data_IF_110523867568
#
_entry.id   IF_110523867568
#
_cell.length_a   1.000
_cell.length_b   1.000
_cell.length_c   1.000
_cell.angle_alpha   90.00
_cell.angle_beta   90.00
_cell.angle_gamma   90.00
#
_symmetry.space_group_name_H-M   'P 1'
#
loop_
_entity.id
_entity.type
_entity.pdbx_description
1 polymer ?
#
# COMPACT_ATOMS: atom_id res chain seq x y z
N UNK A 1 -8.84 10.59 0.67
CA UNK A 1 -9.05 11.08 2.02
C UNK A 1 -8.84 12.87 2.75
N UNK A 2 -7.73 13.38 2.43
CA UNK A 2 -8.30 15.19 2.59
C UNK A 2 -8.29 16.01 1.35
N UNK A 3 -8.79 15.55 0.20
CA UNK A 3 -8.55 16.32 -0.83
C UNK A 3 -7.03 16.56 -1.84
N UNK A 4 -6.39 16.46 -0.71
CA UNK A 4 -5.24 16.98 -1.54
C UNK A 4 -4.71 16.68 -3.31
N UNK A 5 -4.61 15.21 -3.23
CA UNK A 5 -4.93 14.39 -4.49
C UNK A 5 -5.69 15.16 -5.44
N UNK A 6 -6.51 15.20 -5.14
CA UNK A 6 -8.47 15.55 -5.39
C UNK A 6 -7.89 16.53 -6.44
N UNK A 7 -7.08 17.52 -5.44
CA UNK A 7 -6.77 19.14 -6.18
C UNK A 7 -5.64 18.95 -7.64
N UNK A 8 -4.82 18.29 -7.21
CA UNK A 8 -3.74 18.18 -8.22
C UNK A 8 -4.24 17.37 -9.40
N UNK A 9 -5.26 16.38 -9.32
CA UNK A 9 -5.83 16.04 -10.36
C UNK A 9 -7.16 16.90 -10.84
N UNK A 10 -7.64 17.97 -10.35
CA UNK A 10 -8.34 19.27 -10.66
C UNK A 10 -7.21 19.79 -11.67
N UNK A 11 -6.39 19.95 -11.37
CA UNK A 11 -5.30 21.07 -12.00
C UNK A 11 -4.68 20.66 -13.25
N UNK A 12 -4.48 19.14 -13.11
CA UNK A 12 -4.55 18.75 -14.27
C UNK A 12 -5.17 18.52 -15.41
N UNK A 13 -6.68 18.09 -15.16
CA UNK A 13 -7.72 17.97 -16.01
C UNK A 13 -8.65 19.33 -16.65
N UNK A 14 -8.35 20.30 -15.79
CA UNK A 14 -8.32 22.09 -16.27
C UNK A 14 -7.71 22.32 -16.94
N UNK A 15 -6.25 21.82 -17.46
CA UNK A 15 -4.65 22.16 -17.91
C UNK A 15 -5.38 21.37 -19.61
N UNK A 16 -6.50 20.20 -18.93
CA UNK A 16 -6.68 19.28 -20.28
C UNK A 16 -8.56 20.60 -21.52
N UNK A 17 -9.06 21.13 -20.70
CA UNK A 17 -9.59 21.94 -20.86
C UNK A 17 -11.34 21.14 -19.81
N UNK A 18 -10.95 20.00 -19.12
CA UNK A 18 -12.28 19.72 -18.65
C UNK A 18 -12.63 20.12 -17.33
N UNK A 19 -13.56 20.84 -16.94
CA UNK A 19 -13.87 21.07 -16.46
C UNK A 19 -14.35 20.13 -14.93
N UNK A 20 -13.92 20.73 -13.84
CA UNK A 20 -13.76 19.34 -12.59
C UNK A 20 -13.98 20.51 -11.45
N UNK A 21 -14.49 19.63 -10.46
CA UNK A 21 -14.83 20.61 -9.07
C UNK A 21 -14.06 19.57 -8.07
N UNK A 22 -13.38 19.98 -7.40
CA UNK A 22 -12.68 19.61 -6.30
C UNK A 22 -13.59 19.60 -5.14
N UNK A 23 -13.85 18.49 -4.39
CA UNK A 23 -14.68 18.19 -2.98
C UNK A 23 -13.46 18.78 -2.03
N UNK A 24 -13.86 19.87 -1.75
CA UNK A 24 -13.29 20.48 -0.16
C UNK A 24 -13.31 19.27 0.82
N UNK A 25 -12.08 18.70 1.65
CA UNK A 25 -12.45 18.29 2.41
C UNK A 25 -11.98 16.51 2.00
N UNK A 26 -12.06 16.18 1.04
CA UNK A 26 -12.26 15.10 0.12
C UNK A 26 -13.15 14.00 0.76
N UNK A 27 -13.11 12.63 -0.05
CA UNK A 27 -13.88 11.74 0.75
C UNK A 27 -14.53 11.52 2.36
N UNK A 28 -13.88 12.44 3.18
CA UNK A 28 -14.51 12.14 5.00
C UNK A 28 -15.50 13.04 4.59
N UNK A 29 -15.31 14.27 4.08
CA UNK A 29 -16.10 15.41 4.35
C UNK A 29 -17.45 14.96 3.46
N UNK A 30 -17.14 14.24 2.46
CA UNK A 30 -18.41 13.51 1.62
C UNK A 30 -19.39 12.33 2.63
N UNK A 31 -18.39 11.46 3.53
CA UNK A 31 -19.12 11.00 4.51
C UNK A 31 -19.32 11.49 5.64
N UNK A 32 -19.12 12.42 5.72
CA UNK A 32 -19.60 12.93 6.96
C UNK A 32 -20.83 14.15 6.61
N UNK A 33 -21.00 14.36 5.59
CA UNK A 33 -22.06 14.45 5.14
C UNK A 33 -23.20 13.79 5.04
N UNK A 34 -23.08 12.42 4.84
CA UNK A 34 -24.24 11.59 4.78
C UNK A 34 -24.59 11.30 3.46
N UNK A 35 -23.58 11.54 2.44
CA UNK A 35 -24.09 10.99 0.69
C UNK A 35 -23.57 9.79 0.66
N UNK A 36 -24.08 9.15 -0.26
CA UNK A 36 -24.06 7.91 -0.70
C UNK A 36 -22.39 7.39 -1.05
N UNK A 37 -21.88 6.73 -0.32
CA UNK A 37 -20.12 5.54 -0.49
C UNK A 37 -20.32 4.74 -0.68
N UNK A 38 -20.22 4.19 -2.12
CA UNK A 38 -19.52 2.86 -2.39
C UNK A 38 -18.47 2.27 -2.08
N UNK A 39 -18.61 1.77 -1.49
CA UNK A 39 -16.97 0.75 -0.92
C UNK A 39 -16.91 -0.19 -1.66
N UNK A 40 -15.59 -0.28 -2.32
CA UNK A 40 -15.41 -1.31 -2.71
C UNK A 40 -14.83 -2.61 -1.94
N UNK A 41 -14.72 -3.67 -2.73
CA UNK A 41 -14.45 -5.11 -1.64
C UNK A 41 -13.20 -4.82 -0.53
N UNK A 42 -13.33 -5.17 0.54
CA UNK A 42 -12.16 -4.94 1.40
C UNK A 42 -11.53 -5.81 1.39
N UNK A 43 -10.11 -4.90 0.76
CA UNK A 43 -8.85 -6.06 1.04
C UNK A 43 -8.30 -5.78 1.83
N UNK A 44 -7.48 -6.23 2.62
CA UNK A 44 -6.35 -6.68 3.51
C UNK A 44 -5.41 -5.46 3.20
N UNK A 45 -5.07 -4.45 4.14
CA UNK A 45 -4.11 -3.32 3.59
C UNK A 45 -2.94 -4.19 2.92
N UNK A 46 -2.26 -3.34 2.24
CA UNK A 46 -0.66 -3.83 1.53
C UNK A 46 0.15 -3.98 2.54
N UNK A 47 -0.06 -2.61 3.23
CA UNK A 47 1.00 -2.80 4.64
C UNK A 47 1.19 -3.94 5.65
N UNK A 48 0.02 -4.17 5.78
CA UNK A 48 -0.56 -5.77 6.37
C UNK A 48 -0.18 -6.63 6.17
N UNK A 49 -0.09 -7.06 4.90
CA UNK A 49 0.23 -8.09 3.90
C UNK A 49 2.14 -8.76 3.91
N UNK A 50 2.56 -7.27 3.93
CA UNK A 50 4.04 -6.58 3.80
C UNK A 50 4.54 -7.00 4.92
N UNK A 51 4.09 -6.27 6.39
CA UNK A 51 4.70 -6.70 7.52
C UNK A 51 4.59 -8.15 8.03
N UNK A 52 3.42 -9.29 7.66
CA UNK A 52 2.93 -11.07 7.71
C UNK A 52 4.15 -11.38 6.83
N UNK A 53 4.43 -11.20 5.81
CA UNK A 53 5.46 -11.64 5.06
C UNK A 53 6.83 -11.38 5.32
N UNK A 54 7.28 -10.23 5.76
CA UNK A 54 8.49 -10.09 6.38
C UNK A 54 9.30 -10.15 7.48
N UNK A 55 7.77 -10.58 8.52
CA UNK A 55 8.40 -11.19 9.64
C UNK A 55 8.23 -12.65 9.62
N UNK A 56 7.46 -13.35 8.70
CA UNK A 56 7.29 -14.77 8.81
C UNK A 56 8.53 -14.79 8.00
N UNK A 57 9.16 -14.44 7.20
CA UNK A 57 11.15 -14.48 6.64
C UNK A 57 11.72 -14.44 7.77
N UNK A 58 11.69 -13.51 8.50
CA UNK A 58 12.84 -13.03 9.27
C UNK A 58 12.48 -14.59 10.54
N UNK A 59 11.08 -15.11 10.67
CA UNK A 59 11.19 -16.70 11.81
C UNK A 59 12.07 -17.77 10.97
N UNK A 60 11.21 -17.64 9.59
CA UNK A 60 12.18 -18.95 8.80
C UNK A 60 13.47 -18.52 8.86
N UNK A 61 14.29 -17.89 8.93
CA UNK A 61 15.66 -17.98 9.02
C UNK A 61 16.56 -17.73 10.83
N UNK A 62 15.76 -17.13 11.50
CA UNK A 62 16.10 -17.51 12.77
C UNK A 62 15.49 -18.83 13.89
N UNK A 63 14.64 -19.00 13.53
CA UNK A 63 14.08 -20.28 14.32
C UNK A 63 15.07 -21.91 13.82
N UNK A 64 15.80 -21.87 12.77
CA UNK A 64 16.77 -23.03 11.99
C UNK A 64 17.98 -22.71 12.46
N UNK A 65 18.38 -21.40 13.17
CA UNK A 65 19.97 -20.88 12.84
C UNK A 65 20.40 -20.94 14.44
N UNK A 66 19.00 -21.69 15.34
CA UNK A 66 19.82 -22.57 16.24
C UNK A 66 19.96 -23.75 16.34
N UNK A 67 19.88 -24.00 15.48
CA UNK A 67 20.61 -25.93 14.71
C UNK A 67 21.83 -25.95 13.74
N UNK A 68 21.67 -24.22 13.26
CA UNK A 68 22.73 -24.31 12.54
C UNK A 68 23.65 -22.66 12.15
N UNK A 69 24.19 -22.31 12.41
CA UNK A 69 24.68 -20.82 12.79
C UNK A 69 24.83 -19.81 11.62
N UNK A 70 24.38 -20.37 10.57
CA UNK A 70 24.80 -20.09 8.99
C UNK A 70 23.63 -19.76 8.48
N UNK A 71 22.53 -20.15 8.99
CA UNK A 71 20.83 -19.51 8.92
C UNK A 71 20.54 -18.01 9.71
N UNK A 72 21.64 -17.60 10.24
CA UNK A 72 21.35 -16.27 11.08
C UNK A 72 22.28 -15.54 10.12
N UNK A 73 22.74 -15.55 8.99
CA UNK A 73 23.31 -14.59 7.91
C UNK A 73 22.03 -13.88 6.66
N UNK A 74 21.61 -15.24 6.75
CA UNK A 74 20.39 -14.94 5.90
C UNK A 74 19.18 -14.25 6.19
N UNK A 75 18.74 -14.79 7.78
CA UNK A 75 18.09 -13.21 8.55
C UNK A 75 18.66 -12.17 8.51
N UNK A 76 19.98 -11.69 8.50
CA UNK A 76 20.67 -10.51 8.67
C UNK A 76 20.76 -10.09 7.01
N UNK A 77 20.86 -10.65 6.73
CA UNK A 77 20.38 -10.17 4.97
C UNK A 77 19.31 -9.53 4.32
N UNK A 78 18.01 -10.00 5.06
CA UNK A 78 16.90 -9.78 4.72
C UNK A 78 16.48 -8.98 5.74
N UNK A 79 17.16 -8.58 6.80
CA UNK A 79 16.79 -7.19 7.95
C UNK A 79 17.16 -6.16 7.47
N UNK A 80 18.49 -6.40 6.70
CA UNK A 80 19.11 -5.45 6.32
C UNK A 80 18.57 -4.60 4.93
N UNK A 81 18.06 -5.76 4.13
CA UNK A 81 17.16 -5.25 2.84
C UNK A 81 16.02 -4.71 3.59
N UNK A 82 15.31 -4.99 4.33
CA UNK A 82 14.26 -4.36 5.08
C UNK A 82 14.31 -3.13 5.86
N UNK A 83 15.24 -2.46 6.17
CA UNK A 83 15.87 -1.47 7.12
C UNK A 83 16.15 0.06 5.49
N UNK A 84 17.03 -1.01 4.54
CA UNK A 84 17.26 -0.42 3.31
C UNK A 84 15.90 0.06 2.66
N UNK A 85 14.86 -0.60 2.48
CA UNK A 85 13.77 -0.23 1.74
C UNK A 85 13.00 0.65 2.48
N UNK A 86 12.97 0.75 4.01
CA UNK A 86 12.38 1.53 4.87
C UNK A 86 13.07 2.93 4.72
N UNK A 87 14.27 3.20 4.18
CA UNK A 87 15.01 4.57 4.11
C UNK A 87 14.67 4.89 2.85
N UNK A 88 15.19 4.12 2.14
CA UNK A 88 14.75 4.53 0.80
C UNK A 88 13.37 4.88 0.22
N UNK A 89 12.41 4.73 0.96
CA UNK A 89 10.53 4.48 0.73
C UNK A 89 10.19 3.64 -0.23
N UNK A 90 11.13 3.36 -0.75
CA UNK A 90 10.95 1.97 -1.51
C UNK A 90 10.83 0.45 -1.30
N UNK A 91 9.31 0.23 -1.49
CA UNK A 91 8.21 -1.13 -0.73
C UNK A 91 8.78 -1.83 -2.27
N UNK A 92 10.06 -2.52 -2.39
CA UNK A 92 9.66 -3.82 -3.30
C UNK A 92 8.74 -4.97 -3.55
N UNK A 93 8.81 -5.07 -2.21
CA UNK A 93 7.86 -6.03 -1.66
C UNK A 93 6.17 -5.86 -1.71
N UNK A 94 5.77 -4.36 -1.38
CA UNK A 94 4.70 -3.79 -1.60
C UNK A 94 4.66 -3.72 -2.87
N UNK A 95 5.23 -3.57 -3.86
CA UNK A 95 5.17 -3.22 -5.38
C UNK A 95 5.07 -4.77 -5.83
N UNK A 96 5.15 -5.53 -5.62
CA UNK A 96 5.29 -7.18 -5.65
C UNK A 96 3.69 -7.26 -5.42
N UNK A 97 3.48 -7.28 -4.57
CA UNK A 97 1.77 -7.58 -3.74
C UNK A 97 0.88 -7.24 -4.82
N UNK A 98 1.05 -5.51 -5.05
CA UNK A 98 0.40 -4.74 -5.61
C UNK A 98 0.05 -5.20 -7.17
N UNK A 99 0.77 -6.07 -7.34
CA UNK A 99 0.74 -6.83 -9.08
C UNK A 99 0.09 -8.06 -8.73
N UNK A 100 -0.18 -8.30 -7.32
CA UNK A 100 -0.76 -10.60 -7.65
C UNK A 100 -2.43 -10.10 -7.91
N UNK A 101 -2.81 -11.22 -8.57
CA UNK A 101 -3.98 -11.25 -8.96
C UNK A 101 -5.53 -10.72 -8.20
N UNK A 102 -5.05 -11.25 -6.82
CA UNK A 102 -5.83 -11.07 -5.67
C UNK A 102 -6.49 -9.36 -5.16
N UNK A 103 -5.03 -8.49 -5.66
CA UNK A 103 -4.77 -7.00 -5.46
C UNK A 103 -5.13 -5.88 -6.76
N UNK A 104 -5.29 -6.69 -8.18
CA UNK A 104 -5.32 -6.08 -9.13
C UNK A 104 -7.12 -6.48 -9.14
N UNK A 105 -7.77 -5.40 -9.04
CA UNK A 105 -8.72 -5.04 -9.22
C UNK A 105 -9.41 -5.21 -10.71
N UNK A 106 -9.99 -5.80 -11.27
CA UNK A 106 -11.16 -5.91 -12.61
C UNK A 106 -11.88 -5.41 -12.76
N UNK A 107 -11.72 -4.89 -13.58
CA UNK A 107 -12.88 -3.69 -13.88
C UNK A 107 -13.54 -3.37 -13.48
N UNK A 108 -13.76 -1.69 -12.58
CA UNK A 108 -14.49 -1.04 -12.12
C UNK A 108 -14.34 -0.84 -10.62
N UNK A 109 -13.46 0.24 -10.10
CA UNK A 109 -13.84 0.48 -8.59
C UNK A 109 -12.73 -0.29 -7.68
N UNK A 110 -11.86 0.11 -7.60
CA UNK A 110 -10.20 -0.42 -6.38
C UNK A 110 -10.11 1.43 -5.73
N UNK A 111 -11.15 1.26 -4.84
CA UNK A 111 -10.72 2.62 -3.74
C UNK A 111 -9.70 2.09 -2.98
N UNK A 112 -8.56 2.57 -2.97
CA UNK A 112 -7.38 2.40 -2.12
C UNK A 112 -8.13 3.35 -1.11
N UNK A 113 -7.77 2.82 0.00
CA UNK A 113 -7.60 2.87 1.19
C UNK A 113 -6.48 3.92 2.08
#
# INVERSE_FOLDING_TARGET
KSGNRGKQACEKLEAAGVHVVNVEGGTQAWEAAGLPVVRGKKAMSLERQVRIAAGAIVLTGVLPSLYNEHFIWLSGFVGAGLMFAGITDTCAMGMLIAKMPWNQCETGSCSTK
#
